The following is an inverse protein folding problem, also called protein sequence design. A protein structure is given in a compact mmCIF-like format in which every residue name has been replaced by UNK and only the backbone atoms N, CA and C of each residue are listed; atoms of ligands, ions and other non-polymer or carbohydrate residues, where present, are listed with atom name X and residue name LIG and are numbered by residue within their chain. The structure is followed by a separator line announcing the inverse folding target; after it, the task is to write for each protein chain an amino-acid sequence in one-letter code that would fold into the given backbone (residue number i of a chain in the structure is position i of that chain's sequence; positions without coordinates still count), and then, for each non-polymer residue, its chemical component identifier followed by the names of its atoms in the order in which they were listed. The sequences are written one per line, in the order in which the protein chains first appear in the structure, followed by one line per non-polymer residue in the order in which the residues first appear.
data_IF_026817243848
#
_entry.id   IF_026817243848
#
_cell.length_a   1.000
_cell.length_b   1.000
_cell.length_c   1.000
_cell.angle_alpha   90.00
_cell.angle_beta   90.00
_cell.angle_gamma   90.00
#
_symmetry.space_group_name_H-M   'P 1'
#
loop_
_entity.id
_entity.type
_entity.pdbx_description
1 polymer ?
#
# COMPACT_ATOMS: atom_id res chain seq x y z
N UNK A 1 13.71 -13.34 6.44
CA UNK A 1 12.91 -13.12 8.17
C UNK A 1 13.19 -13.76 9.72
N UNK A 2 14.28 -14.99 9.42
CA UNK A 2 14.22 -15.23 11.21
C UNK A 2 15.33 -13.71 11.80
N UNK A 3 15.59 -12.85 10.75
CA UNK A 3 16.60 -12.16 11.70
C UNK A 3 15.76 -10.84 12.07
N UNK A 4 14.61 -11.01 11.83
CA UNK A 4 13.32 -9.47 11.97
C UNK A 4 13.06 -10.19 13.02
N UNK A 5 12.73 -9.19 14.24
CA UNK A 5 12.57 -9.44 15.35
C UNK A 5 10.50 -10.17 15.06
N UNK A 6 10.04 -10.07 16.23
CA UNK A 6 8.51 -10.40 16.29
C UNK A 6 7.82 -8.72 16.43
N UNK A 7 6.99 -8.51 15.71
CA UNK A 7 6.16 -7.08 15.68
C UNK A 7 4.68 -7.54 15.33
N UNK A 8 4.18 -5.98 16.29
CA UNK A 8 2.64 -6.48 16.04
C UNK A 8 2.19 -5.46 14.85
N UNK A 9 2.98 -4.87 14.46
CA UNK A 9 2.51 -3.75 13.31
C UNK A 9 3.53 -3.95 12.31
N UNK A 10 3.65 -4.49 11.17
CA UNK A 10 4.01 -3.92 9.93
C UNK A 10 4.42 -2.91 9.25
N UNK A 11 5.16 -2.37 8.61
CA UNK A 11 4.68 -0.82 7.80
C UNK A 11 6.02 -1.08 6.65
N UNK A 12 5.44 -0.83 5.38
CA UNK A 12 6.51 -0.98 4.34
C UNK A 12 6.03 -0.50 3.14
N UNK A 13 7.09 0.25 2.17
CA UNK A 13 6.79 0.75 0.59
C UNK A 13 7.71 -0.14 0.10
N UNK A 14 7.46 -0.76 -0.95
CA UNK A 14 7.82 -1.32 -2.10
C UNK A 14 7.54 -0.68 -3.42
N UNK A 15 8.58 -0.70 -4.50
CA UNK A 15 8.68 0.31 -5.69
C UNK A 15 7.73 -0.39 -6.63
N UNK A 16 7.16 -0.05 -7.70
CA UNK A 16 6.35 -0.77 -8.30
C UNK A 16 6.90 -1.18 -9.96
N UNK A 17 8.44 0.08 -10.23
CA UNK A 17 9.07 -0.34 -11.33
C UNK A 17 9.37 -1.93 -11.46
N UNK A 18 9.85 -2.72 -10.44
CA UNK A 18 10.06 -3.98 -10.96
C UNK A 18 8.89 -4.29 -11.71
N UNK A 19 7.84 -4.46 -11.65
CA UNK A 19 6.37 -4.79 -12.03
C UNK A 19 6.21 -4.29 -13.54
N UNK A 20 6.41 -3.15 -13.83
CA UNK A 20 6.38 -1.82 -14.90
C UNK A 20 7.40 -2.24 -15.77
N UNK A 21 8.48 -2.58 -15.63
CA UNK A 21 9.76 -2.71 -16.70
C UNK A 21 9.78 -4.14 -16.65
N UNK A 22 9.35 -5.29 -16.11
CA UNK A 22 9.22 -6.79 -16.65
C UNK A 22 7.82 -6.45 -17.20
N UNK A 23 7.28 -5.55 -17.72
CA UNK A 23 6.45 -5.63 -18.78
C UNK A 23 5.98 -6.03 -19.85
N UNK A 24 7.33 -6.76 -19.82
CA UNK A 24 7.18 -8.29 -20.29
C UNK A 24 7.07 -9.11 -19.98
N UNK A 25 5.47 -9.35 -19.60
CA UNK A 25 5.17 -10.87 -19.75
C UNK A 25 5.68 -11.62 -18.39
N UNK A 26 6.13 -10.92 -17.63
CA UNK A 26 7.17 -12.21 -16.26
C UNK A 26 6.26 -11.71 -15.32
N UNK A 27 5.85 -10.14 -14.93
CA UNK A 27 5.35 -9.66 -14.27
C UNK A 27 5.98 -10.57 -12.16
N UNK A 28 4.65 -11.51 -11.96
CA UNK A 28 5.71 -11.53 -10.85
C UNK A 28 6.51 -13.13 -10.60
N UNK A 29 7.14 -13.28 -11.78
CA UNK A 29 8.02 -14.31 -12.14
C UNK A 29 9.82 -13.82 -12.18
N UNK A 30 9.47 -12.53 -12.33
CA UNK A 30 10.95 -11.34 -13.07
C UNK A 30 11.42 -11.83 -10.95
N UNK A 31 13.06 -11.59 -10.73
CA UNK A 31 13.62 -11.90 -9.82
C UNK A 31 13.41 -10.12 -9.17
N UNK A 32 12.94 -9.43 -10.03
CA UNK A 32 13.31 -7.95 -9.28
C UNK A 32 11.83 -7.80 -8.69
N UNK A 33 10.65 -8.47 -9.17
CA UNK A 33 9.18 -8.26 -8.42
C UNK A 33 9.32 -8.78 -7.11
N UNK A 34 10.78 -9.48 -6.34
CA UNK A 34 10.13 -9.91 -5.47
C UNK A 34 10.18 -9.04 -4.29
N UNK A 35 10.34 -8.02 -4.35
CA UNK A 35 10.22 -6.97 -3.14
C UNK A 35 8.89 -7.48 -2.37
N UNK A 36 8.24 -7.82 -3.08
CA UNK A 36 6.95 -7.75 -2.53
C UNK A 36 6.74 -9.25 -2.22
N UNK A 37 7.45 -10.70 -2.43
CA UNK A 37 7.28 -11.38 -2.03
C UNK A 37 8.36 -11.69 -1.02
N UNK A 38 9.31 -10.88 -0.45
CA UNK A 38 10.07 -10.82 0.77
C UNK A 38 8.80 -10.23 1.61
N UNK A 39 8.38 -9.02 1.70
CA UNK A 39 7.18 -8.33 2.55
C UNK A 39 6.22 -9.50 2.68
N UNK A 40 5.85 -10.30 2.12
CA UNK A 40 4.75 -11.75 2.36
C UNK A 40 5.39 -12.53 3.14
N UNK A 41 6.52 -12.86 2.52
CA UNK A 41 7.51 -13.72 3.74
C UNK A 41 7.69 -13.36 4.84
N UNK A 42 7.64 -12.38 5.39
CA UNK A 42 7.68 -11.44 6.43
C UNK A 42 6.31 -11.79 7.30
N UNK A 43 5.52 -11.20 6.55
CA UNK A 43 4.22 -11.56 7.09
C UNK A 43 4.26 -12.75 7.65
N UNK A 44 4.17 -13.75 6.56
CA UNK A 44 4.05 -14.94 6.63
C UNK A 44 4.73 -15.73 8.02
N UNK A 45 5.48 -15.48 8.28
CA UNK A 45 6.66 -15.90 8.93
C UNK A 45 6.31 -15.47 10.35
N UNK A 46 6.34 -14.58 10.62
CA UNK A 46 5.95 -12.98 11.58
C UNK A 46 4.40 -13.31 12.10
N UNK A 47 3.52 -13.07 10.84
CA UNK A 47 2.26 -12.79 11.87
C UNK A 47 1.76 -11.42 12.33
N UNK A 48 2.04 -10.31 12.21
CA UNK A 48 1.66 -9.62 12.63
C UNK A 48 0.32 -8.63 13.13
N UNK A 49 -0.41 -8.37 13.70
CA UNK A 49 -1.65 -7.98 13.85
C UNK A 49 -1.92 -7.50 12.86
N UNK A 50 -1.51 -6.46 12.47
CA UNK A 50 -1.89 -5.38 11.34
C UNK A 50 -0.68 -5.04 10.02
N UNK A 51 -0.72 -5.00 9.57
CA UNK A 51 0.37 -4.02 8.35
C UNK A 51 -0.13 -2.98 7.41
N UNK A 52 0.96 -2.00 7.34
CA UNK A 52 0.21 -0.69 6.37
C UNK A 52 1.37 -1.29 5.38
N UNK A 53 1.09 -1.13 3.86
CA UNK A 53 1.51 -1.18 2.80
C UNK A 53 1.35 0.14 1.91
N UNK A 54 2.36 0.57 1.14
CA UNK A 54 2.48 1.52 0.56
C UNK A 54 3.17 1.60 -1.01
N UNK A 55 3.03 2.32 -1.82
CA UNK A 55 3.15 2.09 -3.17
C UNK A 55 2.55 3.36 -3.98
N UNK A 56 3.23 3.72 -5.40
CA UNK A 56 2.55 4.27 -6.20
C UNK A 56 0.83 4.29 -6.79
N UNK A 57 0.25 5.09 -6.96
CA UNK A 57 -1.34 5.52 -7.25
C UNK A 57 -1.73 4.31 -8.77
N UNK A 58 -0.25 4.48 -9.51
CA UNK A 58 -0.04 3.37 -10.61
C UNK A 58 -0.47 2.07 -10.73
N UNK A 59 -0.26 1.43 -9.59
CA UNK A 59 -0.09 -0.23 -9.28
C UNK A 59 -1.21 -0.95 -9.13
N UNK A 60 -2.79 0.52 -8.96
CA UNK A 60 -4.14 -0.24 -9.09
C UNK A 60 -4.23 -0.39 -10.40
N UNK A 61 -3.70 -0.22 -11.38
CA UNK A 61 -4.03 0.21 -12.76
C UNK A 61 -2.91 -0.89 -13.53
N UNK A 62 -1.82 -1.37 -12.83
CA UNK A 62 -0.60 -2.00 -13.38
C UNK A 62 -1.06 -3.41 -14.18
N UNK A 63 -0.53 -4.16 -15.16
CA UNK A 63 -1.29 -4.73 -15.95
C UNK A 63 -2.68 -5.32 -15.67
N UNK A 64 -3.46 -4.16 -16.08
CA UNK A 64 -4.78 -4.17 -16.05
C UNK A 64 -5.44 -4.46 -14.79
N UNK A 65 -5.04 -4.34 -13.98
CA UNK A 65 -5.27 -4.39 -12.46
C UNK A 65 -4.71 -6.10 -12.31
N UNK A 66 -4.19 -6.81 -12.47
CA UNK A 66 -3.81 -7.85 -12.30
C UNK A 66 -2.79 -7.84 -11.19
N UNK A 67 -2.34 -7.01 -11.17
CA UNK A 67 -0.77 -7.16 -10.22
C UNK A 67 -1.45 -6.95 -9.17
N UNK A 68 -2.17 -5.82 -8.64
CA UNK A 68 -3.34 -5.45 -7.54
C UNK A 68 -4.03 -6.37 -6.98
N UNK A 69 -5.03 -7.38 -7.48
CA UNK A 69 -5.57 -8.30 -7.57
C UNK A 69 -4.39 -9.31 -6.89
N UNK A 70 -3.51 -9.79 -7.22
CA UNK A 70 -2.41 -10.89 -6.67
C UNK A 70 -1.94 -10.54 -5.22
N UNK A 71 -1.66 -8.95 -5.61
CA UNK A 71 -1.03 -8.57 -4.08
C UNK A 71 -2.15 -9.08 -3.23
N UNK A 72 -3.76 -8.48 -3.14
CA UNK A 72 -4.77 -8.58 -2.57
C UNK A 72 -5.16 -10.00 -1.97
N UNK A 73 -5.38 -10.85 -3.60
CA UNK A 73 -5.43 -12.07 -2.97
C UNK A 73 -4.77 -12.61 -2.06
N UNK A 74 -3.01 -12.69 -2.36
CA UNK A 74 -1.96 -13.45 -1.42
C UNK A 74 -2.27 -12.66 -0.23
N UNK A 75 -2.29 -11.65 0.26
CA UNK A 75 -2.52 -11.43 1.53
C UNK A 75 -3.88 -11.86 2.59
N UNK A 76 -5.00 -11.66 1.66
CA UNK A 76 -6.14 -12.40 2.09
C UNK A 76 -6.00 -13.72 2.23
N UNK A 77 -5.37 -14.33 1.45
CA UNK A 77 -5.28 -16.25 1.34
C UNK A 77 -4.20 -16.50 3.18
N UNK A 78 -3.19 -15.46 3.06
CA UNK A 78 -2.60 -15.52 4.38
C UNK A 78 -3.49 -15.79 5.45
N UNK A 79 -4.71 -15.12 5.90
CA UNK A 79 -5.98 -14.62 6.65
C UNK A 79 -6.10 -13.00 7.34
N UNK A 80 -5.14 -12.50 6.07
CA UNK A 80 -5.59 -10.64 6.57
C UNK A 80 -6.95 -10.09 6.10
N UNK A 81 -7.68 -9.47 6.74
CA UNK A 81 -9.27 -8.66 6.22
C UNK A 81 -8.06 -7.05 5.34
N UNK A 82 -8.30 -6.91 4.54
CA UNK A 82 -7.34 -6.27 3.42
C UNK A 82 -8.48 -4.77 3.38
N UNK A 83 -8.05 -3.78 3.37
CA UNK A 83 -8.59 -2.63 2.89
C UNK A 83 -7.63 -2.01 2.45
N UNK A 84 -7.88 -1.24 1.12
CA UNK A 84 -7.17 -0.53 0.29
C UNK A 84 -7.99 1.16 0.10
N UNK A 85 -6.96 2.20 -0.53
CA UNK A 85 -7.17 3.61 -0.29
C UNK A 85 -6.17 4.49 -1.13
N UNK A 86 -6.44 5.17 -2.56
CA UNK A 86 -5.83 6.16 -3.19
C UNK A 86 -5.65 7.66 -1.95
N UNK A 87 -4.76 7.59 -1.26
CA UNK A 87 -4.71 9.19 -0.62
C UNK A 87 -4.14 9.84 -1.08
N UNK A 88 -4.04 11.02 -1.44
CA UNK A 88 -3.32 12.56 -1.93
C UNK A 88 -2.34 13.39 -0.98
N UNK A 89 -1.64 13.63 -0.90
CA UNK A 89 -0.78 14.87 0.35
C UNK A 89 -1.38 15.83 0.13
N UNK A 90 -1.79 16.27 -1.29
CA UNK A 90 -2.81 17.77 -1.21
C UNK A 90 -3.65 17.96 -0.32
N UNK A 91 -4.95 16.95 0.25
CA UNK A 91 -5.34 16.56 1.07
C UNK A 91 -5.48 16.56 2.35
N UNK A 92 -4.03 16.37 2.99
CA UNK A 92 -3.80 16.86 4.20
C UNK A 92 -2.44 17.71 4.91
N UNK A 93 -3.28 18.73 3.87
CA UNK A 93 -2.14 19.80 4.53
C UNK A 93 -0.82 20.38 3.34
N UNK A 94 -0.14 19.32 2.66
CA UNK A 94 0.70 19.48 2.26
C UNK A 94 0.82 19.81 0.36
N UNK A 95 1.20 20.80 0.23
CA UNK A 95 0.74 21.67 -1.42
C UNK A 95 1.84 20.22 -1.90
N UNK A 96 2.02 19.11 -2.46
CA UNK A 96 2.16 18.63 -3.37
C UNK A 96 0.93 17.23 -4.00
N UNK A 97 1.46 17.36 -5.35
CA UNK A 97 0.57 16.34 -6.10
C UNK A 97 0.98 15.01 -5.66
N UNK A 98 0.92 14.24 -4.85
CA UNK A 98 1.16 13.29 -4.15
C UNK A 98 0.56 11.79 -3.61
N UNK A 99 -0.11 11.51 -5.10
CA UNK A 99 -0.87 10.33 -4.81
C UNK A 99 -0.15 8.77 -4.39
N UNK A 100 -0.74 8.22 -3.53
CA UNK A 100 -0.25 7.30 -3.05
C UNK A 100 -1.60 5.93 -2.81
N UNK A 101 -0.96 4.57 -3.03
CA UNK A 101 -2.13 3.54 -2.75
C UNK A 101 -1.68 2.95 -1.51
N UNK A 102 -2.50 2.69 -0.72
CA UNK A 102 -2.06 2.36 0.84
C UNK A 102 -2.91 1.19 0.93
N UNK A 103 -2.43 -0.37 1.58
CA UNK A 103 -3.11 -1.39 1.86
C UNK A 103 -3.29 -1.67 2.82
N UNK A 104 -4.06 -2.03 3.71
CA UNK A 104 -3.98 -2.35 5.40
C UNK A 104 -4.75 -3.50 5.29
N UNK A 105 -4.10 -4.37 6.29
CA UNK A 105 -4.17 -5.81 6.98
C UNK A 105 -4.78 -6.59 7.97
N UNK A 106 -5.30 -6.07 8.47
CA UNK A 106 -5.60 -7.21 9.65
C UNK A 106 -6.37 -8.12 10.42
N UNK A 107 -5.48 -8.95 10.62
CA UNK A 107 -5.92 -10.37 11.31
C UNK A 107 -7.11 -10.54 11.86
N UNK A 108 -7.93 -9.55 12.91
CA UNK A 108 -8.84 -9.56 13.52
C UNK A 108 -9.91 -8.82 12.68
N UNK A 109 -10.97 -9.55 12.18
CA UNK A 109 -11.80 -8.60 11.38
C UNK A 109 -12.66 -7.91 11.84
N UNK A 110 -12.38 -8.15 13.34
CA UNK A 110 -13.70 -6.75 14.12
C UNK A 110 -12.72 -5.32 14.18
N UNK A 111 -11.07 -5.51 14.15
CA UNK A 111 -10.49 -4.48 13.62
C UNK A 111 -10.50 -3.80 12.89
N UNK A 112 -10.63 -4.53 11.04
CA UNK A 112 -10.63 -4.11 9.65
C UNK A 112 -12.23 -3.40 9.92
N UNK A 113 -12.73 -3.52 10.42
CA UNK A 113 -14.50 -3.13 10.77
C UNK A 113 -14.40 -1.51 10.87
N UNK A 114 -13.34 -1.44 12.33
CA UNK A 114 -13.35 -0.44 13.08
C UNK A 114 -12.85 0.74 12.25
N UNK A 115 -11.62 0.06 11.22
CA UNK A 115 -10.41 0.66 10.76
C UNK A 115 -10.97 1.48 9.76
N UNK A 116 -11.29 3.26 9.75
CA UNK A 116 -11.52 3.87 8.99
C UNK A 116 -10.37 4.95 8.39
N UNK A 117 -9.69 4.77 6.76
CA UNK A 117 -9.23 5.77 6.33
C UNK A 117 -9.32 7.17 6.81
N UNK A 118 -8.31 7.78 6.88
CA UNK A 118 -7.98 9.39 7.20
C UNK A 118 -9.10 10.03 6.00
N UNK A 119 -10.38 11.32 6.57
CA UNK A 119 -10.53 11.85 5.51
C UNK A 119 -9.71 12.90 5.11
N UNK A 120 -9.98 13.30 3.86
CA UNK A 120 -9.52 14.82 3.30
C UNK A 120 -9.80 15.89 4.33
N UNK A 121 -8.76 16.81 4.93
CA UNK A 121 -8.89 17.95 5.68
C UNK A 121 -9.49 19.40 4.17
N UNK A 122 -10.66 19.77 4.14
CA UNK A 122 -11.28 20.36 4.08
C UNK A 122 -10.89 22.35 4.79
N UNK A 123 -10.48 22.66 3.32
CA UNK A 123 -10.35 24.37 3.26
C UNK A 123 -8.43 24.72 3.70
N UNK A 124 -7.75 24.10 4.37
CA UNK A 124 -6.76 24.58 4.16
C UNK A 124 -5.60 24.54 3.25
N UNK A 125 -5.56 24.09 2.46
CA UNK A 125 -4.69 23.95 0.82
C UNK A 125 -5.34 25.09 0.21
N UNK A 126 -6.79 25.17 0.13
CA UNK A 126 -7.20 25.93 -0.92
C UNK A 126 -6.39 27.31 -0.10
N UNK A 127 -6.86 27.89 1.58
CA UNK A 127 -6.34 29.18 1.53
C UNK A 127 -4.77 29.02 1.53
N UNK A 128 -3.78 28.53 1.16
CA UNK A 128 -2.23 28.13 1.42
C UNK A 128 -2.00 28.26 -0.33
N UNK A 129 -2.69 27.65 -1.27
CA UNK A 129 -2.58 27.95 -2.46
C UNK A 129 -3.00 29.17 -3.23
N UNK A 130 -4.11 29.56 -2.74
CA UNK A 130 -4.62 30.91 -3.15
C UNK A 130 -3.87 32.06 -2.56
N UNK A 131 -2.80 32.19 -1.49
CA UNK A 131 -1.69 33.20 -1.04
C UNK A 131 -0.61 33.00 -2.28
N UNK A 132 -0.06 31.93 -2.31
CA UNK A 132 1.21 31.43 -3.63
C UNK A 132 0.64 31.55 -5.06
N UNK A 133 -0.72 31.80 -5.25
CA UNK A 133 -1.04 32.48 -6.86
C UNK A 133 -1.54 33.88 -6.86
N UNK A 134 -1.20 34.57 -5.55
CA UNK A 134 -0.97 36.17 -5.87
C UNK A 134 0.34 36.40 -5.85
#
# INVERSE_FOLDING_TARGET
PQQIPDHEILCAGFPCQPFSQAGHKQGFNDTRGTLFFQIEKIIRCKMPKAFLLENVKGLKGHDKGRTFQIIIDTLEAIGYNVKTKILAAKDFNLPQNRERIYIVGFLNPQHAQKFEFPKALEKTIRYVMGRTSA
#
